data_IF_587762317160
#
_entry.id   IF_587762317160
#
_cell.length_a   1.000
_cell.length_b   1.000
_cell.length_c   1.000
_cell.angle_alpha   90.00
_cell.angle_beta   90.00
_cell.angle_gamma   90.00
#
_symmetry.space_group_name_H-M   'P 1'
#
loop_
_entity.id
_entity.type
_entity.pdbx_description
1 polymer ?
#
# COMPACT_ATOMS: atom_id res chain seq x y z
N UNK A 1 -32.54 45.24 50.89
CA UNK A 1 -30.78 45.43 50.52
C UNK A 1 -29.77 44.06 50.73
N UNK A 2 -29.92 43.63 51.78
CA UNK A 2 -28.62 42.74 52.90
C UNK A 2 -29.21 41.37 52.44
N UNK A 3 -30.26 41.12 51.98
CA UNK A 3 -30.76 39.66 51.61
C UNK A 3 -30.35 39.81 50.00
N UNK A 4 -30.83 40.69 49.38
CA UNK A 4 -30.96 40.86 47.57
C UNK A 4 -29.44 41.23 47.14
N UNK A 5 -28.58 41.57 48.44
CA UNK A 5 -27.04 41.61 47.99
C UNK A 5 -26.81 40.10 47.72
N UNK A 6 -27.11 39.43 48.89
CA UNK A 6 -26.67 37.77 49.18
C UNK A 6 -27.12 37.05 48.28
N UNK A 7 -28.12 37.24 47.83
CA UNK A 7 -29.20 36.27 46.48
C UNK A 7 -28.14 36.75 45.27
N UNK A 8 -27.62 37.72 44.90
CA UNK A 8 -27.07 38.56 43.54
C UNK A 8 -25.84 38.31 43.69
N UNK A 9 -24.46 37.74 44.98
CA UNK A 9 -23.91 36.83 45.17
C UNK A 9 -23.82 35.32 45.38
N UNK A 10 -24.70 35.15 45.45
CA UNK A 10 -24.72 33.27 45.25
C UNK A 10 -25.51 33.39 43.64
N UNK A 11 -26.19 33.94 43.33
CA UNK A 11 -26.56 33.47 41.68
C UNK A 11 -25.22 33.66 40.91
N UNK A 12 -24.07 34.92 41.08
CA UNK A 12 -22.98 35.11 40.19
C UNK A 12 -22.21 33.93 40.55
N UNK A 13 -21.84 33.33 42.12
CA UNK A 13 -21.01 32.54 41.91
C UNK A 13 -21.62 31.32 41.37
N UNK A 14 -22.75 30.51 41.78
CA UNK A 14 -23.45 29.81 40.75
C UNK A 14 -23.57 30.27 39.02
N UNK A 15 -23.56 31.02 38.27
CA UNK A 15 -23.40 31.34 37.17
C UNK A 15 -21.80 31.05 36.83
N UNK A 16 -21.03 31.57 37.92
CA UNK A 16 -19.64 31.24 37.43
C UNK A 16 -18.87 29.77 37.46
N UNK A 17 -18.98 29.04 38.63
CA UNK A 17 -19.42 27.63 38.98
C UNK A 17 -19.69 26.89 38.03
N UNK A 18 -21.12 27.06 37.39
CA UNK A 18 -21.88 26.65 35.83
C UNK A 18 -20.83 26.87 34.39
N UNK A 19 -20.61 28.36 34.57
CA UNK A 19 -19.92 28.08 33.27
C UNK A 19 -18.52 27.71 33.19
N UNK A 20 -18.04 27.52 34.32
CA UNK A 20 -16.76 26.90 34.36
C UNK A 20 -16.50 25.30 34.20
N UNK A 21 -17.68 24.84 35.12
CA UNK A 21 -17.76 23.21 34.67
C UNK A 21 -18.19 23.02 33.73
N UNK A 22 -19.11 23.70 32.80
CA UNK A 22 -19.69 23.70 31.37
C UNK A 22 -18.56 24.14 30.73
N UNK A 23 -17.55 24.57 30.58
CA UNK A 23 -16.83 25.14 29.78
C UNK A 23 -15.56 23.91 29.62
N UNK A 24 -15.20 23.14 30.95
CA UNK A 24 -14.15 21.82 31.22
C UNK A 24 -15.07 20.84 30.96
N UNK A 25 -16.35 20.77 30.50
CA UNK A 25 -16.95 19.54 30.29
C UNK A 25 -16.62 19.33 29.09
N UNK A 26 -17.40 20.67 28.14
CA UNK A 26 -17.11 20.43 26.99
C UNK A 26 -15.95 20.92 26.18
N UNK A 27 -15.07 21.30 26.89
CA UNK A 27 -13.69 20.78 26.43
C UNK A 27 -13.33 19.26 26.30
N UNK A 28 -13.51 18.84 27.25
CA UNK A 28 -13.41 17.39 27.71
C UNK A 28 -14.09 16.31 26.59
N UNK A 29 -15.41 16.96 26.15
CA UNK A 29 -16.35 15.67 25.41
C UNK A 29 -15.59 16.48 23.91
N UNK A 30 -15.20 17.70 23.26
CA UNK A 30 -14.26 17.95 22.38
C UNK A 30 -13.82 17.52 21.81
N UNK A 31 -12.80 17.33 22.74
CA UNK A 31 -10.97 16.65 22.64
C UNK A 31 -11.26 15.37 22.56
N UNK A 32 -12.43 14.02 23.08
CA UNK A 32 -12.72 13.04 22.63
C UNK A 32 -13.16 13.15 21.21
N UNK A 33 -14.03 14.14 20.94
CA UNK A 33 -14.71 13.93 19.65
C UNK A 33 -13.74 14.04 18.60
N UNK A 34 -12.65 14.93 18.92
CA UNK A 34 -12.06 15.17 17.87
C UNK A 34 -11.03 14.29 17.41
N UNK A 35 -10.39 13.58 18.81
CA UNK A 35 -9.67 12.18 18.64
C UNK A 35 -10.04 10.85 18.05
N UNK A 36 -11.58 10.89 18.10
CA UNK A 36 -12.28 9.63 17.49
C UNK A 36 -12.38 10.09 15.95
N UNK A 37 -12.38 11.65 15.64
CA UNK A 37 -12.70 11.96 14.27
C UNK A 37 -11.55 11.65 13.49
N UNK A 38 -10.19 12.22 13.87
CA UNK A 38 -8.61 12.29 13.79
C UNK A 38 -8.84 10.33 14.25
N UNK A 39 -8.96 9.58 14.11
CA UNK A 39 -8.96 7.50 14.55
C UNK A 39 -9.69 7.69 13.15
N UNK A 40 -10.88 7.73 12.82
CA UNK A 40 -11.89 7.74 11.86
C UNK A 40 -11.17 7.95 10.35
N UNK A 41 -10.58 9.04 10.31
CA UNK A 41 -10.03 9.64 9.49
C UNK A 41 -8.90 9.11 8.72
N UNK A 42 -8.30 8.44 9.92
CA UNK A 42 -6.90 7.79 9.80
C UNK A 42 -7.66 6.41 9.14
N UNK A 43 -7.91 5.72 9.75
CA UNK A 43 -8.72 4.40 9.41
C UNK A 43 -8.91 4.45 8.14
N UNK A 44 -9.88 5.50 7.56
CA UNK A 44 -10.38 5.34 6.66
C UNK A 44 -9.45 5.81 5.56
N UNK A 45 -8.39 6.41 5.50
CA UNK A 45 -7.43 6.85 4.77
C UNK A 45 -6.33 5.73 4.86
N UNK A 46 -6.19 4.77 5.56
CA UNK A 46 -5.57 3.27 5.60
C UNK A 46 -6.82 2.70 5.24
N UNK A 47 -7.74 2.60 4.95
CA UNK A 47 -8.50 1.88 3.89
C UNK A 47 -8.63 1.90 2.63
N UNK A 48 -8.79 3.25 2.33
CA UNK A 48 -8.91 3.25 0.95
C UNK A 48 -6.97 2.88 0.42
N UNK A 49 -6.02 3.27 1.07
CA UNK A 49 -5.02 2.95 0.30
C UNK A 49 -4.70 1.58 0.00
N UNK A 50 -5.03 0.81 1.18
CA UNK A 50 -5.15 -0.77 0.99
C UNK A 50 -5.66 -1.10 -0.23
N UNK A 51 -7.08 -0.57 -0.72
CA UNK A 51 -8.09 -0.87 -1.93
C UNK A 51 -7.32 -0.16 -3.28
N UNK A 52 -6.55 1.08 -2.81
CA UNK A 52 -5.46 1.25 -4.29
C UNK A 52 -4.02 0.58 -4.10
N UNK A 53 -3.86 -0.34 -3.39
CA UNK A 53 -2.80 -1.19 -3.56
C UNK A 53 -2.94 -2.64 -3.63
N UNK A 54 -4.51 -3.13 -3.63
CA UNK A 54 -5.06 -4.21 -4.38
C UNK A 54 -5.22 -4.25 -5.80
N UNK A 55 -5.54 -2.95 -6.12
CA UNK A 55 -5.73 -2.47 -7.77
C UNK A 55 -4.57 -2.82 -8.20
N UNK A 56 -3.27 -1.72 -7.84
CA UNK A 56 -1.92 -1.73 -8.45
C UNK A 56 -1.16 -3.14 -8.65
N UNK A 57 -1.35 -4.10 -7.59
CA UNK A 57 -1.21 -5.87 -7.54
C UNK A 57 -1.67 -6.15 -8.32
N UNK A 58 -2.89 -6.33 -8.66
CA UNK A 58 -3.88 -6.65 -9.88
C UNK A 58 -3.08 -6.40 -11.21
N UNK A 59 -2.57 -5.04 -11.49
CA UNK A 59 -2.01 -4.79 -12.50
C UNK A 59 -0.78 -5.10 -12.72
N UNK A 60 -0.13 -5.08 -12.18
CA UNK A 60 1.17 -5.75 -11.44
C UNK A 60 1.17 -7.27 -12.11
N UNK A 61 0.57 -8.00 -11.34
CA UNK A 61 0.10 -9.46 -11.50
C UNK A 61 -0.11 -9.47 -13.46
N UNK A 62 -1.19 -9.02 -13.80
CA UNK A 62 -1.46 -9.02 -14.93
C UNK A 62 -0.40 -8.91 -16.02
N UNK A 63 0.56 -8.29 -15.95
CA UNK A 63 1.93 -7.35 -16.59
C UNK A 63 2.69 -8.62 -16.95
N UNK A 64 2.81 -9.63 -15.65
CA UNK A 64 3.70 -11.07 -15.93
C UNK A 64 3.55 -11.82 -16.75
N UNK A 65 2.10 -12.05 -17.27
CA UNK A 65 1.78 -12.87 -18.35
C UNK A 65 2.60 -12.49 -20.35
N UNK A 66 2.68 -10.72 -20.36
CA UNK A 66 3.19 -9.89 -20.92
C UNK A 66 4.71 -9.88 -20.86
N UNK A 67 5.57 -9.89 -19.65
CA UNK A 67 6.83 -10.48 -19.54
C UNK A 67 7.56 -11.75 -19.46
N UNK A 68 6.54 -13.06 -19.43
CA UNK A 68 7.42 -14.03 -20.16
C UNK A 68 7.50 -14.20 -21.38
N UNK A 69 6.86 -13.68 -21.80
CA UNK A 69 6.37 -13.56 -23.77
C UNK A 69 7.81 -12.95 -23.66
N UNK A 70 7.83 -11.45 -23.08
CA UNK A 70 8.68 -10.84 -23.37
C UNK A 70 10.48 -11.29 -23.53
N UNK A 71 10.23 -12.29 -22.27
CA UNK A 71 12.15 -12.30 -21.77
C UNK A 71 12.46 -13.14 -22.62
N UNK A 72 11.25 -14.37 -23.38
CA UNK A 72 11.16 -15.55 -24.12
C UNK A 72 12.09 -14.41 -25.61
N UNK A 73 11.43 -13.62 -26.27
CA UNK A 73 11.57 -13.25 -27.40
C UNK A 73 13.25 -12.02 -27.18
N UNK A 74 13.65 -11.41 -25.87
CA UNK A 74 14.95 -11.39 -25.51
C UNK A 74 15.92 -12.21 -25.83
N UNK A 75 15.60 -13.65 -25.41
CA UNK A 75 16.62 -15.19 -25.18
C UNK A 75 16.53 -15.41 -26.76
N UNK A 76 15.84 -15.54 -27.26
CA UNK A 76 15.23 -15.67 -28.73
C UNK A 76 16.74 -14.85 -29.71
N UNK A 77 16.41 -13.72 -29.61
CA UNK A 77 17.73 -12.28 -29.77
C UNK A 77 18.96 -12.60 -29.78
N UNK A 78 18.88 -12.76 -27.71
CA UNK A 78 20.52 -13.32 -27.56
C UNK A 78 21.30 -14.62 -28.08
N UNK A 79 19.90 -15.62 -28.26
CA UNK A 79 21.23 -16.76 -28.68
C UNK A 79 21.25 -16.97 -30.29
N UNK A 80 20.39 -16.29 -31.20
CA UNK A 80 20.57 -16.25 -32.32
C UNK A 80 22.13 -14.72 -32.58
N UNK A 81 21.98 -13.85 -32.04
CA UNK A 81 23.17 -13.18 -31.76
C UNK A 81 25.07 -14.11 -31.11
N UNK A 82 24.80 -15.12 -30.04
CA UNK A 82 25.66 -15.99 -29.85
C UNK A 82 26.03 -16.81 -30.95
N UNK A 83 24.66 -17.22 -31.56
CA UNK A 83 25.04 -17.74 -33.15
C UNK A 83 26.00 -17.32 -34.00
N UNK A 84 25.62 -16.16 -34.71
CA UNK A 84 25.89 -15.42 -35.25
C UNK A 84 27.77 -15.25 -34.93
N UNK A 85 28.14 -14.83 -33.38
CA UNK A 85 29.13 -14.74 -33.53
C UNK A 85 30.47 -15.82 -32.82
N UNK A 86 29.41 -16.98 -33.16
CA UNK A 86 30.55 -18.47 -32.92
C UNK A 86 30.55 -18.85 -34.36
N UNK A 87 29.55 -18.50 -35.70
CA UNK A 87 30.11 -18.62 -37.07
C UNK A 87 30.44 -17.73 -37.52
N UNK A 88 31.50 -16.28 -36.62
CA UNK A 88 31.96 -15.57 -37.39
C UNK A 88 31.57 -14.39 -38.43
N UNK A 89 30.80 -14.39 -38.37
CA UNK A 89 29.46 -13.02 -38.57
C UNK A 89 29.51 -11.98 -37.52
N UNK A 90 29.04 -10.73 -38.32
CA UNK A 90 29.04 -9.80 -37.48
C UNK A 90 27.62 -9.70 -36.58
N UNK A 91 27.54 -9.58 -35.34
CA UNK A 91 26.28 -9.85 -34.69
C UNK A 91 25.15 -9.07 -35.72
N UNK A 92 23.89 -9.34 -35.30
CA UNK A 92 22.81 -8.52 -35.69
C UNK A 92 22.31 -7.41 -34.47
N UNK A 93 22.60 -6.15 -35.48
CA UNK A 93 22.65 -4.69 -34.38
C UNK A 93 20.84 -4.82 -33.20
N UNK A 94 21.70 -4.89 -32.21
CA UNK A 94 20.35 -4.38 -31.03
C UNK A 94 19.20 -4.15 -31.55
N UNK A 95 18.16 -4.73 -31.53
CA UNK A 95 16.77 -4.44 -32.41
C UNK A 95 16.69 -3.54 -31.20
N UNK A 96 16.05 -2.04 -31.63
CA UNK A 96 15.24 -1.10 -31.00
C UNK A 96 14.34 -1.68 -30.08
N UNK A 97 13.62 -2.32 -30.42
CA UNK A 97 12.68 -3.50 -29.77
C UNK A 97 13.29 -4.36 -28.83
N UNK A 98 14.42 -5.09 -28.85
CA UNK A 98 14.83 -5.67 -27.74
C UNK A 98 15.57 -4.88 -26.40
N UNK A 99 15.96 -3.52 -26.85
CA UNK A 99 16.11 -2.41 -25.60
C UNK A 99 14.74 -1.49 -24.96
N UNK A 100 13.57 -1.39 -25.99
CA UNK A 100 12.37 -1.40 -25.34
C UNK A 100 12.39 -2.32 -24.38
N UNK A 101 11.69 -3.42 -25.02
CA UNK A 101 11.70 -4.42 -24.10
C UNK A 101 12.02 -4.86 -22.80
N UNK A 102 13.27 -4.73 -22.85
CA UNK A 102 14.41 -4.76 -21.78
C UNK A 102 14.01 -3.41 -21.31
N UNK A 103 13.85 -2.17 -21.18
CA UNK A 103 13.74 -1.40 -20.47
C UNK A 103 12.14 -1.75 -19.68
N UNK A 104 10.87 -2.30 -20.85
CA UNK A 104 9.96 -2.52 -19.63
C UNK A 104 9.88 -3.16 -18.79
N UNK A 105 11.06 -4.65 -19.24
CA UNK A 105 10.97 -5.98 -18.14
C UNK A 105 11.35 -5.03 -16.32
N UNK A 106 12.71 -3.88 -16.92
CA UNK A 106 13.06 -3.22 -15.74
C UNK A 106 11.75 -2.29 -14.88
N UNK A 107 10.96 -1.98 -15.49
CA UNK A 107 10.03 -0.68 -15.20
C UNK A 107 9.10 -1.65 -14.35
N UNK A 108 8.66 -2.86 -14.92
CA UNK A 108 7.58 -3.57 -13.93
C UNK A 108 8.28 -4.48 -12.99
N UNK A 109 9.27 -5.25 -12.95
CA UNK A 109 9.91 -5.58 -11.67
C UNK A 109 10.04 -4.06 -10.68
N UNK A 110 10.32 -2.93 -11.02
CA UNK A 110 10.53 -1.73 -10.16
C UNK A 110 8.70 -1.72 -9.35
N UNK A 111 8.11 -1.93 -10.66
CA UNK A 111 6.50 -1.60 -9.42
C UNK A 111 5.74 -2.82 -9.25
N UNK A 112 6.27 -3.97 -9.89
CA UNK A 112 6.14 -5.22 -8.74
C UNK A 112 6.81 -5.15 -7.72
N UNK A 113 7.75 -4.97 -7.25
CA UNK A 113 8.85 -5.12 -5.93
C UNK A 113 8.06 -3.59 -4.82
N UNK A 114 8.29 -2.79 -5.73
CA UNK A 114 7.09 -1.51 -5.12
C UNK A 114 5.89 -1.96 -4.62
N UNK A 115 4.90 -2.72 -4.61
CA UNK A 115 3.48 -3.02 -4.48
C UNK A 115 4.15 -4.09 -3.69
N UNK A 116 4.71 -4.92 -3.35
CA UNK A 116 4.90 -5.69 -2.79
C UNK A 116 5.74 -5.43 -1.22
N UNK A 117 6.66 -4.41 -1.72
CA UNK A 117 7.07 -3.77 -0.35
C UNK A 117 5.56 -2.90 0.58
N UNK A 118 4.97 -2.47 -0.88
CA UNK A 118 3.91 -1.29 0.29
C UNK A 118 2.79 -2.42 0.70
N UNK A 119 2.43 -3.55 0.15
CA UNK A 119 1.86 -4.32 1.12
C UNK A 119 2.23 -4.39 2.35
N UNK A 120 3.67 -4.85 2.50
CA UNK A 120 4.31 -5.46 3.69
C UNK A 120 3.40 -3.60 4.73
N UNK A 121 3.46 -2.65 4.52
CA UNK A 121 4.00 -1.59 5.28
C UNK A 121 2.03 -1.25 5.90
N UNK A 122 1.36 -1.73 4.88
CA UNK A 122 -0.05 -1.51 4.98
C UNK A 122 -0.83 -2.47 5.54
N UNK A 123 -0.25 -3.82 5.56
CA UNK A 123 -0.98 -5.37 5.54
C UNK A 123 -0.16 -5.94 7.13
N UNK A 124 -0.64 -6.58 7.62
CA UNK A 124 -0.86 -7.63 8.96
C UNK A 124 0.27 -8.54 8.73
N UNK A 125 1.03 -9.58 9.65
CA UNK A 125 1.51 -10.58 9.96
C UNK A 125 1.54 -11.55 8.38
N UNK A 126 -0.03 -11.75 8.14
CA UNK A 126 0.01 -12.96 7.75
C UNK A 126 -0.10 -12.67 5.75
N UNK A 127 -0.22 -11.30 5.55
CA UNK A 127 -0.23 -10.60 4.34
C UNK A 127 1.70 -10.65 3.89
N UNK A 128 2.07 -10.16 4.87
CA UNK A 128 3.88 -10.00 4.83
C UNK A 128 4.51 -11.41 5.04
N UNK A 129 3.85 -12.77 5.60
CA UNK A 129 4.18 -13.92 4.71
C UNK A 129 4.45 -14.07 3.36
N UNK A 130 2.84 -14.11 3.09
CA UNK A 130 2.67 -14.42 2.06
C UNK A 130 3.96 -13.51 0.69
N UNK A 131 3.81 -12.29 0.87
CA UNK A 131 4.90 -11.46 0.40
C UNK A 131 6.23 -11.69 0.26
N UNK A 132 6.67 -12.30 1.60
CA UNK A 132 8.26 -12.64 1.89
C UNK A 132 8.77 -13.77 0.85
N UNK A 133 7.54 -15.00 0.77
CA UNK A 133 7.78 -15.89 -0.04
C UNK A 133 7.90 -15.75 -1.33
N UNK A 134 7.01 -14.97 -1.57
CA UNK A 134 6.87 -14.03 -3.35
C UNK A 134 8.66 -13.26 -3.33
N UNK A 135 8.81 -12.80 -3.23
CA UNK A 135 10.29 -12.00 -2.67
C UNK A 135 11.51 -12.92 -2.72
N UNK A 136 11.31 -14.05 -1.90
CA UNK A 136 12.52 -14.98 -2.06
C UNK A 136 12.09 -15.39 -3.29
N UNK A 137 11.21 -15.75 -4.16
CA UNK A 137 11.21 -16.69 -5.24
C UNK A 137 12.63 -16.26 -5.74
N UNK A 138 13.28 -17.32 -6.55
CA UNK A 138 14.57 -16.89 -7.75
C UNK A 138 13.52 -16.90 -8.84
N UNK A 139 12.82 -16.73 -9.59
CA UNK A 139 12.12 -16.24 -10.23
C UNK A 139 10.53 -15.42 -10.27
N UNK A 140 11.18 -14.45 -9.83
CA UNK A 140 10.23 -12.97 -9.46
C UNK A 140 9.10 -12.96 -10.79
N UNK A 141 9.27 -13.18 -11.86
CA UNK A 141 8.29 -12.97 -12.98
C UNK A 141 7.55 -13.80 -13.27
N UNK A 142 7.56 -15.11 -12.88
CA UNK A 142 6.77 -16.38 -12.83
C UNK A 142 6.71 -16.98 -11.64
N UNK A 143 5.50 -16.15 -10.61
CA UNK A 143 5.28 -16.80 -9.23
C UNK A 143 4.37 -17.78 -9.74
N UNK A 144 4.29 -18.84 -8.40
CA UNK A 144 3.47 -19.83 -9.12
C UNK A 144 1.79 -19.29 -8.58
N UNK A 145 0.54 -20.02 -9.40
CA UNK A 145 -0.36 -19.39 -8.88
C UNK A 145 -0.67 -19.51 -7.44
N UNK A 146 -0.80 -20.63 -6.80
CA UNK A 146 -0.90 -20.82 -5.77
C UNK A 146 -0.25 -20.01 -4.09
N UNK A 147 0.57 -19.22 -4.62
CA UNK A 147 1.67 -17.97 -3.78
C UNK A 147 0.99 -17.02 -4.57
N UNK A 148 0.37 -16.90 -5.07
CA UNK A 148 -0.18 -15.18 -5.64
C UNK A 148 -1.94 -15.60 -5.11
N UNK A 149 -2.86 -16.48 -5.19
CA UNK A 149 -3.86 -16.95 -4.59
C UNK A 149 -3.54 -16.46 -3.10
N UNK A 150 -2.97 -17.37 -2.43
CA UNK A 150 -2.55 -16.94 -0.68
C UNK A 150 -2.26 -15.48 -0.54
N UNK A 151 -1.45 -15.05 -1.58
CA UNK A 151 -1.20 -13.27 -1.04
C UNK A 151 -2.62 -12.82 -0.72
N UNK A 152 -3.93 -12.97 -2.29
CA UNK A 152 -5.27 -12.69 -2.25
C UNK A 152 -6.00 -12.86 -0.84
N UNK A 153 -6.12 -14.03 -0.58
CA UNK A 153 -6.28 -14.35 1.18
C UNK A 153 -5.91 -13.67 2.02
N UNK A 154 -4.88 -13.66 1.93
CA UNK A 154 -4.24 -12.89 3.38
C UNK A 154 -4.83 -11.20 3.48
N UNK A 155 -4.26 -11.19 2.02
CA UNK A 155 -4.92 -9.54 1.99
C UNK A 155 -6.34 -9.35 2.51
N UNK A 156 -7.37 -10.25 1.91
CA UNK A 156 -9.10 -10.37 2.33
C UNK A 156 -8.86 -10.58 3.68
N UNK A 157 -8.37 -11.16 4.39
CA UNK A 157 -8.51 -11.71 5.89
C UNK A 157 -7.75 -10.27 6.72
N UNK A 158 -7.04 -9.44 6.01
CA UNK A 158 -6.33 -8.06 6.56
C UNK A 158 -6.94 -6.99 5.80
N UNK A 159 -7.94 -6.79 5.09
CA UNK A 159 -8.09 -5.57 5.26
C UNK A 159 -8.77 -4.72 6.00
N UNK A 160 -9.44 -4.99 7.02
CA UNK A 160 -10.03 -4.39 7.93
C UNK A 160 -8.87 -4.28 9.60
N UNK A 161 -7.71 -4.76 9.24
CA UNK A 161 -6.95 -5.25 10.18
C UNK A 161 -6.18 -3.90 10.45
N UNK A 162 -6.77 -3.43 11.69
CA UNK A 162 -4.91 -1.75 11.99
C UNK A 162 -4.58 -2.22 13.64
N UNK A 163 -3.13 -2.07 13.29
CA UNK A 163 -2.58 -2.66 14.35
C UNK A 163 -2.60 -1.80 15.66
#
# INVERSE_FOLDING_TARGET
MKQEMRIVILSAALAFLGSTVGAFLSFQLGEKAWEREVQYDHKKFTVQQRIKLVERLAKAVASLDEIQKNIELIKIDRNARTIALEQGQSPPVISEVSEKLSNRLVQIEAEYSAVLSLLQVFYGPKTNNSVNKLIAAKVWYKPKEEDILKLYDAIGQELYWFP
#
